data_IF_240886268425
#
_entry.id   IF_240886268425
#
_cell.length_a   1.000
_cell.length_b   1.000
_cell.length_c   1.000
_cell.angle_alpha   90.00
_cell.angle_beta   90.00
_cell.angle_gamma   90.00
#
_symmetry.space_group_name_H-M   'P 1'
#
loop_
_entity.id
_entity.type
_entity.pdbx_description
1 polymer ?
#
# COMPACT_ATOMS: atom_id res chain seq x y z
N UNK A 1 42.15 -83.57 5.71
CA UNK A 1 40.73 -82.88 5.07
C UNK A 1 40.06 -82.04 6.18
N UNK A 2 40.10 -81.16 6.55
CA UNK A 2 40.84 -79.79 6.37
C UNK A 2 38.90 -79.35 5.63
N UNK A 3 38.46 -78.41 6.24
CA UNK A 3 39.30 -77.30 6.53
C UNK A 3 38.36 -76.23 7.64
N UNK A 4 38.81 -75.47 8.59
CA UNK A 4 38.56 -74.55 9.19
C UNK A 4 38.23 -73.40 8.81
N UNK A 5 36.97 -73.04 8.58
CA UNK A 5 36.48 -71.69 7.97
C UNK A 5 36.44 -70.31 9.23
N UNK A 6 37.33 -69.54 8.44
CA UNK A 6 37.56 -68.27 9.62
C UNK A 6 36.62 -67.31 9.67
N UNK A 7 36.08 -66.98 11.15
CA UNK A 7 34.98 -66.36 11.57
C UNK A 7 35.44 -64.62 11.15
N UNK A 8 34.56 -63.94 10.12
CA UNK A 8 35.25 -62.59 9.36
C UNK A 8 33.97 -61.75 10.63
N UNK A 9 34.99 -60.96 11.52
CA UNK A 9 34.51 -60.05 11.85
C UNK A 9 33.76 -58.62 11.05
N UNK A 10 32.96 -58.05 10.85
CA UNK A 10 32.24 -57.08 10.07
C UNK A 10 32.86 -55.46 10.59
N UNK A 11 33.98 -55.25 9.91
CA UNK A 11 34.66 -53.61 10.18
C UNK A 11 33.74 -52.69 10.06
N UNK A 12 33.29 -52.06 11.27
CA UNK A 12 31.95 -50.78 11.28
C UNK A 12 32.95 -49.80 10.88
N UNK A 13 32.72 -49.31 9.38
CA UNK A 13 33.30 -48.67 8.65
C UNK A 13 32.43 -47.22 9.22
N UNK A 14 33.63 -45.93 10.14
CA UNK A 14 32.47 -45.05 10.49
C UNK A 14 32.02 -44.06 9.40
N UNK A 15 31.01 -43.57 9.34
CA UNK A 15 30.16 -43.16 8.79
C UNK A 15 30.40 -41.03 8.50
N UNK A 16 31.87 -41.14 8.87
CA UNK A 16 32.03 -39.56 8.86
C UNK A 16 31.34 -38.56 7.82
N UNK A 17 31.46 -39.32 6.46
CA UNK A 17 30.35 -38.58 5.12
C UNK A 17 28.92 -38.23 5.75
N UNK A 18 27.93 -38.70 6.90
CA UNK A 18 27.03 -38.47 6.91
C UNK A 18 27.04 -37.31 8.34
N UNK A 19 27.76 -37.02 8.73
CA UNK A 19 27.99 -36.12 9.87
C UNK A 19 27.94 -34.32 8.83
N UNK A 20 28.68 -34.58 7.81
CA UNK A 20 29.00 -33.39 7.17
C UNK A 20 27.59 -33.17 6.13
N UNK A 21 27.08 -33.82 5.40
CA UNK A 21 25.50 -33.79 4.79
C UNK A 21 24.86 -33.45 5.66
N UNK A 22 24.42 -33.98 7.52
CA UNK A 22 23.53 -33.18 8.10
C UNK A 22 23.76 -31.72 8.36
N UNK A 23 24.94 -31.38 8.50
CA UNK A 23 25.21 -29.99 8.40
C UNK A 23 25.24 -29.09 7.75
N UNK A 24 25.60 -29.66 6.27
CA UNK A 24 25.12 -28.52 5.16
C UNK A 24 23.10 -28.58 4.81
N UNK A 25 22.54 -29.59 5.58
CA UNK A 25 21.28 -29.87 5.22
C UNK A 25 20.68 -29.16 6.12
N UNK A 26 21.22 -28.52 7.71
CA UNK A 26 20.31 -27.85 8.58
C UNK A 26 20.95 -26.14 7.60
N UNK A 27 22.21 -26.25 7.59
CA UNK A 27 22.11 -24.70 7.01
C UNK A 27 21.44 -23.99 5.80
N UNK A 28 21.38 -25.17 5.03
CA UNK A 28 20.33 -25.23 3.65
C UNK A 28 18.73 -24.51 4.53
N UNK A 29 18.43 -25.21 5.34
CA UNK A 29 17.30 -25.28 5.86
C UNK A 29 17.30 -23.95 6.87
N UNK A 30 18.20 -23.58 7.70
CA UNK A 30 18.41 -22.56 8.11
C UNK A 30 18.08 -20.85 7.26
N UNK A 31 19.03 -21.25 6.02
CA UNK A 31 19.50 -19.83 5.31
C UNK A 31 17.92 -19.93 4.67
N UNK A 32 17.09 -20.99 3.93
CA UNK A 32 15.51 -20.96 3.81
C UNK A 32 14.67 -20.10 4.84
N UNK A 33 14.86 -20.61 6.25
CA UNK A 33 13.83 -19.97 6.60
C UNK A 33 14.05 -18.35 7.12
N UNK A 34 15.31 -18.34 7.00
CA UNK A 34 16.02 -16.80 7.06
C UNK A 34 15.38 -16.17 5.73
N UNK A 35 15.36 -16.50 4.94
CA UNK A 35 14.44 -16.23 3.59
C UNK A 35 13.55 -15.75 4.07
N UNK A 36 12.25 -17.02 4.05
CA UNK A 36 11.01 -16.85 4.30
C UNK A 36 10.82 -15.94 5.27
N UNK A 37 11.57 -15.54 6.58
CA UNK A 37 11.18 -14.82 7.50
C UNK A 37 11.62 -13.31 7.36
N UNK A 38 12.64 -12.92 6.54
CA UNK A 38 12.99 -11.39 5.63
C UNK A 38 11.88 -11.63 4.87
N UNK A 39 11.25 -12.21 4.15
CA UNK A 39 10.31 -11.86 3.53
C UNK A 39 9.10 -11.75 3.67
N UNK A 40 8.89 -12.01 4.65
CA UNK A 40 7.54 -12.25 5.95
C UNK A 40 7.71 -11.10 6.47
N UNK A 41 8.35 -10.70 7.30
CA UNK A 41 8.88 -9.29 7.80
C UNK A 41 8.89 -7.71 6.73
N UNK A 42 9.21 -7.90 5.51
CA UNK A 42 9.07 -7.42 4.31
C UNK A 42 7.57 -7.08 4.17
N UNK A 43 7.30 -8.09 3.69
CA UNK A 43 5.30 -8.44 3.67
C UNK A 43 4.84 -7.72 4.49
N UNK A 44 5.11 -7.28 6.01
CA UNK A 44 4.58 -7.12 7.17
C UNK A 44 4.20 -5.46 7.30
N UNK A 45 5.32 -5.00 6.75
CA UNK A 45 5.60 -3.18 6.79
C UNK A 45 4.84 -2.10 6.06
N UNK A 46 3.84 -2.49 5.48
CA UNK A 46 2.82 -2.42 4.70
C UNK A 46 1.51 -1.52 5.04
N UNK A 47 1.33 -1.12 6.66
CA UNK A 47 0.37 -0.62 7.36
C UNK A 47 0.68 0.31 7.96
N UNK A 48 -0.32 1.80 7.06
CA UNK A 48 -0.04 2.70 7.23
C UNK A 48 -1.43 2.73 8.51
N UNK A 49 -1.04 3.30 9.71
CA UNK A 49 -1.49 3.87 10.89
C UNK A 49 -1.91 5.16 11.06
N UNK A 50 -2.70 5.24 11.74
CA UNK A 50 -2.82 6.99 12.22
C UNK A 50 -1.77 6.92 13.11
N UNK A 51 -1.04 8.56 12.71
CA UNK A 51 0.80 8.92 13.58
C UNK A 51 1.90 8.59 12.90
N UNK A 52 1.76 7.65 11.52
CA UNK A 52 2.51 7.22 11.32
C UNK A 52 3.39 7.42 9.79
N UNK A 53 4.47 8.21 9.45
CA UNK A 53 4.51 7.89 7.57
C UNK A 53 3.94 7.28 7.18
N UNK A 54 3.53 8.22 6.04
CA UNK A 54 2.58 7.12 5.04
C UNK A 54 3.68 6.99 3.79
N UNK A 55 3.72 5.49 3.36
CA UNK A 55 4.60 5.23 2.09
C UNK A 55 4.45 5.92 0.83
N UNK A 56 5.68 5.78 0.52
CA UNK A 56 6.45 6.89 -0.88
C UNK A 56 5.76 5.75 -2.23
N UNK A 57 4.72 6.66 -3.04
CA UNK A 57 4.50 6.51 -3.61
C UNK A 57 4.39 7.27 -4.80
N UNK A 58 4.04 7.01 -6.45
CA UNK A 58 4.05 7.85 -7.70
C UNK A 58 3.10 7.45 -8.36
N UNK A 59 2.29 8.27 -8.81
CA UNK A 59 0.81 7.81 -9.32
C UNK A 59 0.75 9.44 -11.12
N UNK A 60 1.10 8.41 -11.67
CA UNK A 60 0.61 8.84 -13.26
C UNK A 60 -1.12 9.38 -13.40
N UNK A 61 -1.27 10.46 -13.51
CA UNK A 61 -2.39 10.85 -13.74
C UNK A 61 -3.25 10.17 -14.71
N UNK A 62 -4.62 10.56 -14.77
CA UNK A 62 -5.44 10.34 -16.70
C UNK A 62 -4.80 11.34 -17.30
N UNK A 63 -4.36 12.83 -17.25
CA UNK A 63 -3.92 13.36 -17.81
C UNK A 63 -2.61 13.69 -17.99
N UNK A 64 -1.96 12.61 -17.70
CA UNK A 64 0.07 12.42 -17.76
C UNK A 64 0.89 12.93 -16.62
N UNK A 65 0.27 13.72 -16.31
CA UNK A 65 1.18 14.31 -14.52
C UNK A 65 1.88 13.04 -13.67
N UNK A 66 3.04 12.93 -13.83
CA UNK A 66 3.57 11.99 -12.73
C UNK A 66 3.72 12.82 -11.32
N UNK A 67 3.15 12.50 -10.39
CA UNK A 67 2.72 13.09 -8.93
C UNK A 67 3.52 12.02 -8.26
N UNK A 68 4.83 12.80 -7.07
CA UNK A 68 5.07 11.73 -6.05
C UNK A 68 4.82 11.87 -5.04
N UNK A 69 4.18 11.68 -3.69
CA UNK A 69 3.81 11.83 -2.44
C UNK A 69 5.09 12.27 -1.97
N UNK A 70 6.56 12.35 -2.12
CA UNK A 70 7.72 13.02 -1.57
C UNK A 70 7.63 14.52 -1.91
N UNK A 71 7.10 14.92 -3.07
CA UNK A 71 6.99 16.23 -3.58
C UNK A 71 5.85 16.99 -3.19
N UNK A 72 5.16 16.78 -2.43
CA UNK A 72 3.68 17.03 -1.78
C UNK A 72 3.86 17.55 -0.52
N UNK A 73 5.32 17.59 0.52
CA UNK A 73 5.62 17.32 1.65
C UNK A 73 5.65 19.40 1.72
N UNK A 74 4.98 19.44 2.92
CA UNK A 74 5.14 20.77 3.14
C UNK A 74 3.27 21.11 2.77
N UNK A 75 2.78 20.11 2.34
CA UNK A 75 0.79 20.27 2.18
C UNK A 75 0.36 19.32 2.93
N UNK A 76 -0.49 19.51 2.95
CA UNK A 76 -1.87 18.67 3.42
C UNK A 76 -2.19 17.69 2.14
N UNK A 77 -2.26 16.25 2.35
CA UNK A 77 -2.28 15.57 1.16
C UNK A 77 -4.00 14.71 1.16
N UNK A 78 -4.61 14.97 0.99
CA UNK A 78 -6.04 14.01 0.82
C UNK A 78 -6.08 13.01 -0.24
N UNK A 79 -5.98 11.96 0.22
CA UNK A 79 -5.87 11.00 -0.94
C UNK A 79 -7.52 9.89 -1.05
N UNK A 80 -7.81 10.06 -1.90
CA UNK A 80 -9.20 9.10 -2.21
C UNK A 80 -9.21 8.23 -3.04
N UNK A 81 -9.27 7.31 -2.47
CA UNK A 81 -9.61 5.87 -3.53
C UNK A 81 -10.90 5.69 -3.41
N UNK A 82 -11.18 5.61 -4.53
CA UNK A 82 -12.76 5.34 -5.03
C UNK A 82 -12.46 4.68 -6.67
N UNK A 83 -13.59 4.27 -7.13
CA UNK A 83 -14.16 3.53 -9.12
C UNK A 83 -14.96 3.94 -9.29
N UNK A 84 -14.96 3.67 -10.47
CA UNK A 84 -16.70 4.27 -11.18
C UNK A 84 -17.84 3.17 -11.06
N UNK A 85 -17.58 2.00 -10.93
CA UNK A 85 -18.59 1.01 -10.16
C UNK A 85 -19.08 0.95 -8.70
N UNK A 86 -18.13 1.81 -8.17
CA UNK A 86 -18.27 2.16 -6.18
C UNK A 86 -19.47 3.37 -6.37
N UNK A 87 -20.86 2.18 -6.39
CA UNK A 87 -22.11 3.49 -5.44
C UNK A 87 -21.71 4.44 -4.70
N UNK A 88 -21.23 3.93 -3.55
CA UNK A 88 -21.42 4.57 -2.41
C UNK A 88 -19.97 6.05 -3.11
N UNK A 89 -19.12 5.76 -3.51
CA UNK A 89 -17.81 6.75 -3.93
C UNK A 89 -18.87 7.67 -4.81
N UNK A 90 -20.05 7.49 -5.54
CA UNK A 90 -20.63 8.95 -6.10
C UNK A 90 -21.66 9.61 -4.74
N UNK A 91 -21.81 9.10 -3.46
CA UNK A 91 -22.02 10.02 -3.02
C UNK A 91 -21.15 11.19 -2.39
N UNK A 92 -19.95 10.81 -2.40
CA UNK A 92 -19.06 11.50 -1.27
C UNK A 92 -18.66 12.63 -2.70
N UNK A 93 -18.67 12.54 -4.03
CA UNK A 93 -17.67 13.37 -4.92
C UNK A 93 -18.29 14.63 -5.19
N UNK A 94 -19.48 14.65 -5.02
CA UNK A 94 -19.39 16.70 -5.01
C UNK A 94 -18.94 17.40 -3.86
N UNK A 95 -18.85 16.71 -2.49
CA UNK A 95 -18.49 17.34 -1.31
C UNK A 95 -16.74 17.17 -1.76
N UNK A 96 -16.15 16.22 -1.84
CA UNK A 96 -14.30 16.20 -2.18
C UNK A 96 -13.86 17.00 -3.32
N UNK A 97 -14.78 17.56 -4.09
CA UNK A 97 -14.87 18.75 -5.52
C UNK A 97 -14.89 19.68 -4.97
N UNK A 98 -15.91 20.00 -4.02
CA UNK A 98 -16.30 21.33 -3.37
C UNK A 98 -14.79 21.50 -2.94
N UNK A 99 -14.98 20.73 -1.87
CA UNK A 99 -13.52 20.76 -1.08
C UNK A 99 -12.16 21.20 -1.49
N UNK A 100 -11.92 20.39 -2.93
CA UNK A 100 -10.93 20.66 -3.36
C UNK A 100 -11.07 22.13 -4.06
N UNK A 101 -11.99 22.69 -4.28
CA UNK A 101 -11.83 23.87 -5.38
C UNK A 101 -11.99 24.80 -3.93
N UNK A 102 -12.31 24.82 -3.14
CA UNK A 102 -12.31 25.74 -1.62
C UNK A 102 -10.79 25.66 -1.49
N UNK A 103 -9.89 24.68 -1.35
CA UNK A 103 -8.32 24.60 -0.96
C UNK A 103 -7.47 24.80 -2.03
N UNK A 104 -7.60 24.49 -3.32
CA UNK A 104 -6.77 24.67 -4.48
C UNK A 104 -6.10 26.28 -5.08
N UNK A 105 -6.81 27.36 -4.27
CA UNK A 105 -6.21 28.73 -5.08
C UNK A 105 -5.20 28.89 -3.21
N UNK A 106 -5.26 27.96 -2.20
CA UNK A 106 -4.20 28.39 -1.13
C UNK A 106 -2.82 27.47 -1.28
N UNK A 107 -2.92 26.47 -2.26
CA UNK A 107 -1.80 25.87 -2.55
C UNK A 107 -0.90 25.37 -1.63
N UNK A 108 -1.65 24.55 -0.31
CA UNK A 108 -1.36 24.13 1.11
C UNK A 108 -2.15 22.47 1.51
N UNK A 109 -2.80 22.31 0.48
CA UNK A 109 -3.51 21.03 0.47
C UNK A 109 -4.14 20.56 -1.01
N UNK A 110 -3.63 19.22 -1.12
CA UNK A 110 -3.42 18.71 -2.50
C UNK A 110 -4.37 17.11 -2.00
N UNK A 111 -5.46 17.52 -3.22
CA UNK A 111 -6.14 16.03 -3.31
C UNK A 111 -5.82 15.20 -4.37
N UNK A 112 -5.55 14.50 -4.39
CA UNK A 112 -5.25 12.63 -5.24
C UNK A 112 -6.46 11.80 -5.31
N UNK A 113 -7.28 11.47 -6.21
CA UNK A 113 -7.86 10.65 -6.75
C UNK A 113 -6.91 9.36 -7.05
N UNK A 114 -6.59 7.83 -6.19
CA UNK A 114 -6.63 6.51 -6.72
C UNK A 114 -7.37 5.95 -7.33
N UNK A 115 -7.88 5.55 -8.48
CA UNK A 115 -9.02 5.08 -9.28
C UNK A 115 -8.44 3.16 -9.20
N UNK A 116 -9.45 2.40 -8.12
CA UNK A 116 -8.81 1.63 -7.99
C UNK A 116 -9.54 0.24 -8.63
N UNK A 117 -8.67 -0.41 -9.42
CA UNK A 117 -9.04 -1.74 -10.14
C UNK A 117 -10.34 -1.66 -10.74
N UNK A 118 -10.18 -0.32 -11.88
CA UNK A 118 -11.48 0.17 -13.07
C UNK A 118 -10.64 0.77 -14.27
N UNK A 119 -11.34 0.33 -15.23
CA UNK A 119 -11.31 0.46 -16.43
C UNK A 119 -11.46 2.11 -17.12
N UNK A 120 -10.06 2.43 -17.44
CA UNK A 120 -10.24 4.11 -18.08
C UNK A 120 -11.32 4.96 -18.43
N UNK A 121 -11.66 3.96 -19.83
CA UNK A 121 -12.83 4.41 -20.06
C UNK A 121 -14.52 4.98 -19.03
N UNK A 122 -14.59 4.22 -18.06
CA UNK A 122 -15.60 4.53 -17.34
C UNK A 122 -14.99 5.22 -15.77
N UNK A 123 -13.94 5.26 -15.76
CA UNK A 123 -13.33 5.90 -14.21
C UNK A 123 -13.34 7.42 -15.19
N UNK A 124 -12.93 7.78 -16.35
CA UNK A 124 -13.13 8.93 -17.01
C UNK A 124 -14.92 9.64 -17.20
N UNK A 125 -15.80 8.53 -17.61
CA UNK A 125 -17.07 8.99 -17.45
C UNK A 125 -17.29 9.82 -16.02
N UNK A 126 -17.05 8.71 -14.89
CA UNK A 126 -17.12 9.43 -13.69
C UNK A 126 -16.75 10.73 -13.26
N UNK A 127 -15.75 10.44 -13.42
CA UNK A 127 -14.99 12.00 -13.54
C UNK A 127 -15.62 13.24 -13.96
N UNK A 128 -15.90 13.22 -15.62
CA UNK A 128 -16.73 13.89 -16.33
C UNK A 128 -18.00 14.28 -15.75
N UNK A 129 -18.95 12.59 -15.00
CA UNK A 129 -20.43 13.00 -14.74
C UNK A 129 -20.47 13.84 -13.47
N UNK A 130 -19.40 13.52 -12.18
CA UNK A 130 -19.33 14.21 -11.10
C UNK A 130 -18.37 15.91 -11.01
N UNK A 131 -17.75 16.35 -12.57
CA UNK A 131 -17.33 17.10 -12.65
C UNK A 131 -15.88 17.57 -12.03
N UNK A 132 -15.21 16.32 -11.17
CA UNK A 132 -14.03 16.32 -10.36
C UNK A 132 -12.45 16.93 -11.65
N UNK A 133 -12.08 17.55 -10.84
CA UNK A 133 -10.98 18.50 -11.06
C UNK A 133 -10.02 18.51 -10.25
N UNK A 134 -9.67 17.52 -9.15
CA UNK A 134 -8.21 17.21 -8.82
C UNK A 134 -7.47 16.35 -9.31
N UNK A 135 -6.23 16.08 -9.39
CA UNK A 135 -5.52 14.67 -10.04
C UNK A 135 -6.16 13.46 -10.06
N UNK A 136 -6.29 12.66 -10.95
CA UNK A 136 -7.09 11.45 -10.37
C UNK A 136 -6.31 10.53 -11.16
N UNK A 137 -5.51 9.73 -10.74
CA UNK A 137 -5.03 7.96 -11.68
C UNK A 137 -5.10 6.50 -11.54
N UNK A 138 -4.83 6.13 -11.98
CA UNK A 138 -5.38 4.16 -12.07
C UNK A 138 -4.35 3.65 -10.90
N UNK A 139 -4.81 3.04 -10.40
CA UNK A 139 -3.67 2.03 -9.55
C UNK A 139 -4.31 0.13 -10.06
N UNK A 140 -4.17 -0.30 -11.46
CA UNK A 140 -4.38 -1.33 -11.64
C UNK A 140 -3.94 -2.12 -10.85
N UNK A 141 -2.45 -2.23 -10.72
CA UNK A 141 -1.72 -3.17 -9.96
C UNK A 141 -1.65 -2.97 -9.11
N UNK A 142 -2.70 -2.27 -8.24
CA UNK A 142 -2.96 -2.01 -6.59
C UNK A 142 -1.92 -1.83 -5.65
N UNK A 143 -1.02 -1.25 -6.47
CA UNK A 143 0.18 -0.74 -5.79
C UNK A 143 -0.02 0.10 -4.01
N UNK A 144 -0.54 0.84 -5.20
CA UNK A 144 -0.78 2.20 -3.68
C UNK A 144 -1.83 1.44 -2.73
N UNK A 145 -3.06 0.78 -3.60
CA UNK A 145 -3.88 0.80 -2.47
C UNK A 145 -3.61 -0.65 -1.73
N UNK A 146 -2.36 -1.43 -1.82
CA UNK A 146 -2.01 -2.35 -1.13
C UNK A 146 -1.19 -1.42 -0.12
N UNK A 147 -0.43 -0.90 0.01
CA UNK A 147 0.30 -0.01 0.16
C UNK A 147 -0.13 0.42 2.01
N UNK A 148 -1.24 1.15 1.22
CA UNK A 148 -2.45 1.59 2.25
C UNK A 148 -3.33 0.70 2.84
N UNK A 149 -3.30 -0.43 2.83
CA UNK A 149 -3.95 -1.95 2.98
C UNK A 149 -5.83 -1.02 2.85
N UNK A 150 -6.17 -0.63 1.79
CA UNK A 150 -7.20 -0.42 1.84
C UNK A 150 -8.07 -1.54 1.83
N UNK A 151 -9.49 -1.54 2.47
CA UNK A 151 -10.16 -2.47 2.68
C UNK A 151 -11.73 -2.57 1.28
N UNK A 152 -11.27 -1.61 1.12
CA UNK A 152 -12.38 -1.39 -0.56
C UNK A 152 -12.28 0.22 -0.47
N UNK A 153 -13.14 0.83 -1.34
CA UNK A 153 -13.48 2.23 -1.88
C UNK A 153 -14.99 1.99 -1.49
N UNK A 154 -15.35 3.76 -1.30
CA UNK A 154 -14.53 4.32 -1.39
C UNK A 154 -13.78 4.41 -0.06
N UNK A 155 -12.53 4.70 0.21
CA UNK A 155 -11.63 4.91 1.56
C UNK A 155 -10.62 6.38 1.09
N UNK A 156 -10.86 7.25 2.24
CA UNK A 156 -9.85 8.74 2.17
C UNK A 156 -9.24 8.86 3.25
N UNK A 157 -7.67 9.06 2.94
CA UNK A 157 -6.57 9.10 4.16
C UNK A 157 -6.14 10.95 3.81
N UNK A 158 -5.92 11.41 4.94
CA UNK A 158 -5.66 12.45 5.28
C UNK A 158 -4.18 12.79 6.23
N UNK A 159 -3.40 13.10 5.27
CA UNK A 159 -2.31 13.16 5.73
C UNK A 159 -1.75 14.96 5.85
N UNK A 160 -0.62 14.95 7.16
CA UNK A 160 -0.42 16.67 7.55
C UNK A 160 0.67 16.74 6.49
N UNK A 161 1.02 17.83 6.70
CA UNK A 161 2.27 18.66 5.85
C UNK A 161 3.73 17.92 6.05
N UNK A 162 3.88 17.40 7.16
CA UNK A 162 5.18 16.55 7.47
C UNK A 162 4.87 15.17 7.16
N UNK A 163 3.94 14.58 6.48
CA UNK A 163 3.57 13.12 5.55
C UNK A 163 3.40 12.44 6.58
N UNK A 164 2.71 12.57 7.41
CA UNK A 164 1.74 11.79 9.11
C UNK A 164 0.47 11.20 8.53
N UNK A 165 0.14 10.34 8.40
CA UNK A 165 -1.28 10.25 8.08
C UNK A 165 -1.88 10.20 9.70
N UNK A 166 -2.63 11.35 9.76
CA UNK A 166 -3.91 11.54 10.78
C UNK A 166 -5.19 11.21 10.64
N UNK A 167 -5.98 11.05 9.40
CA UNK A 167 -7.39 10.44 9.57
C UNK A 167 -7.19 9.53 8.28
N UNK A 168 -8.17 8.91 8.89
CA UNK A 168 -8.84 7.52 7.94
C UNK A 168 -10.14 7.99 7.87
N UNK A 169 -10.88 7.69 6.81
CA UNK A 169 -12.31 7.65 6.23
C UNK A 169 -12.84 6.60 5.44
N UNK A 170 -12.95 5.64 6.68
CA UNK A 170 -13.59 4.82 5.89
C UNK A 170 -15.26 4.74 5.19
N UNK A 171 -15.19 4.47 4.10
CA UNK A 171 -16.68 5.06 3.74
C UNK A 171 -17.12 6.49 3.14
N UNK A 172 -18.28 6.71 2.57
CA UNK A 172 -18.12 7.68 2.04
C UNK A 172 -17.90 8.93 3.32
N UNK A 173 -17.33 10.17 2.78
CA UNK A 173 -17.95 11.39 3.22
C UNK A 173 -19.37 12.02 3.29
N UNK A 174 -19.95 12.83 4.38
CA UNK A 174 -21.29 13.17 4.02
C UNK A 174 -21.68 14.53 3.81
N UNK A 175 -20.47 14.93 4.36
CA UNK A 175 -20.20 16.83 3.73
C UNK A 175 -19.47 17.61 3.70
N UNK A 176 -19.19 18.60 3.36
CA UNK A 176 -17.88 19.24 2.83
C UNK A 176 -17.86 19.38 4.16
N UNK A 177 -18.63 20.28 5.15
CA UNK A 177 -18.54 20.07 6.83
C UNK A 177 -17.58 19.15 7.14
N UNK A 178 -17.88 18.14 7.36
CA UNK A 178 -16.84 17.12 7.25
C UNK A 178 -15.63 16.66 7.50
N UNK A 179 -15.27 16.96 5.96
CA UNK A 179 -13.96 17.36 5.11
C UNK A 179 -13.46 18.30 5.84
N UNK A 180 -13.99 19.47 5.45
CA UNK A 180 -13.07 20.86 6.16
C UNK A 180 -13.16 20.69 7.53
N UNK A 181 -13.76 19.85 8.64
CA UNK A 181 -13.40 19.64 9.87
C UNK A 181 -12.08 19.20 10.42
N UNK A 182 -11.82 17.80 9.40
CA UNK A 182 -10.53 16.99 9.59
C UNK A 182 -9.42 17.95 8.62
N UNK A 183 -9.04 18.78 7.81
CA UNK A 183 -8.49 19.28 7.42
C UNK A 183 -8.05 20.61 7.37
N UNK A 184 -8.81 21.25 8.39
CA UNK A 184 -8.42 22.86 8.70
C UNK A 184 -7.49 22.84 10.06
N UNK A 185 -7.44 21.67 10.55
CA UNK A 185 -6.90 21.65 12.07
C UNK A 185 -5.55 21.24 11.80
N UNK A 186 -4.81 20.78 10.49
CA UNK A 186 -4.25 20.47 9.82
C UNK A 186 -3.23 21.39 9.16
N UNK A 187 -4.04 22.70 9.25
CA UNK A 187 -3.44 23.28 8.49
C UNK A 187 -2.60 24.91 9.41
N UNK A 188 -2.95 24.55 10.72
CA UNK A 188 -2.19 25.77 11.54
C UNK A 188 -0.71 25.00 11.83
N UNK A 189 0.07 26.47 12.14
CA UNK A 189 1.43 26.22 12.65
C UNK A 189 1.53 25.54 13.88
#
# INVERSE_FOLDING_TARGET
MEQTDQESTPTTRQTAGLRWGRIFAWIAVIGILIILAVGLLRSQQGSVNVGQKIPDFALTTFDGQNIRSADLRGKVLVINFWASWCKPCEQEAADLEAAWRFYQGRGDVVFLGVNYVDTEPEARAYLQKFEITYPNGPDLGTRISQAFRIRGVPETYIVDQQGILQFVQIGPFRSLTQIKAVIDPLLQP
#
